data_IF_476435391975
#
_entry.id   IF_476435391975
#
_cell.length_a   1.000
_cell.length_b   1.000
_cell.length_c   1.000
_cell.angle_alpha   90.00
_cell.angle_beta   90.00
_cell.angle_gamma   90.00
#
_symmetry.space_group_name_H-M   'P 1'
#
loop_
_entity.id
_entity.type
_entity.pdbx_description
1 polymer ?
#
# COMPACT_ATOMS: atom_id res chain seq x y z
N UNK A 1 19.13 -25.19 -7.19
CA UNK A 1 17.65 -24.26 -6.42
C UNK A 1 16.61 -23.77 -7.71
N UNK A 2 16.00 -24.37 -7.05
CA UNK A 2 14.38 -23.98 -8.01
C UNK A 2 14.69 -21.78 -7.94
N UNK A 3 14.12 -21.59 -9.48
CA UNK A 3 14.63 -20.02 -9.85
C UNK A 3 13.58 -19.73 -9.18
N UNK A 4 13.52 -18.54 -8.62
CA UNK A 4 12.88 -17.47 -7.99
C UNK A 4 11.73 -17.15 -9.05
N UNK A 5 10.28 -17.04 -8.61
CA UNK A 5 8.98 -16.50 -9.44
C UNK A 5 8.69 -15.69 -9.69
N UNK A 6 9.67 -14.71 -9.34
CA UNK A 6 10.36 -13.09 -10.15
C UNK A 6 10.46 -12.81 -11.36
N UNK A 7 11.55 -13.67 -11.63
CA UNK A 7 12.07 -13.68 -12.82
C UNK A 7 11.66 -14.31 -13.50
N UNK A 8 10.54 -15.01 -14.03
CA UNK A 8 9.38 -14.70 -15.33
C UNK A 8 7.90 -14.25 -14.95
N UNK A 9 8.10 -12.77 -14.48
CA UNK A 9 6.75 -12.34 -14.37
C UNK A 9 6.34 -12.18 -15.85
N UNK A 10 4.89 -12.56 -15.67
CA UNK A 10 3.91 -12.76 -17.03
C UNK A 10 3.16 -10.90 -17.07
N UNK A 11 4.09 -10.18 -17.72
CA UNK A 11 3.22 -8.92 -17.48
C UNK A 11 2.42 -8.85 -18.86
N UNK A 12 2.16 -9.35 -19.67
CA UNK A 12 1.52 -9.11 -21.10
C UNK A 12 -0.49 -9.96 -20.05
N UNK A 13 0.02 -11.03 -19.54
CA UNK A 13 -1.29 -11.75 -18.50
C UNK A 13 -1.43 -10.88 -16.92
N UNK A 14 -0.80 -10.10 -16.58
CA UNK A 14 -1.15 -9.22 -15.31
C UNK A 14 -2.41 -8.67 -15.21
N UNK A 15 -3.14 -8.46 -14.62
CA UNK A 15 -4.43 -8.61 -14.56
C UNK A 15 -4.67 -7.27 -14.27
N UNK A 16 -3.66 -6.71 -13.95
CA UNK A 16 -3.43 -4.94 -13.69
C UNK A 16 -2.93 -3.99 -13.73
N UNK A 17 -3.22 -2.99 -14.51
CA UNK A 17 -2.05 -1.98 -15.45
C UNK A 17 -2.13 -0.68 -14.77
N UNK A 18 -0.99 0.05 -14.79
CA UNK A 18 -0.53 1.25 -14.54
C UNK A 18 -1.04 2.15 -15.41
N UNK A 19 -0.88 1.75 -17.21
CA UNK A 19 -1.48 3.00 -17.93
C UNK A 19 -3.41 3.24 -17.51
N UNK A 20 -4.18 2.55 -17.34
CA UNK A 20 -5.81 2.04 -16.73
C UNK A 20 -6.29 3.41 -15.52
N UNK A 21 -6.88 4.35 -16.08
CA UNK A 21 -7.30 5.38 -14.97
C UNK A 21 -8.75 4.30 -14.32
N UNK A 22 -8.39 3.83 -13.04
CA UNK A 22 -9.01 3.03 -12.08
C UNK A 22 -10.33 3.64 -11.87
N UNK A 23 -10.47 4.94 -11.97
CA UNK A 23 -11.72 6.17 -11.70
C UNK A 23 -12.70 6.09 -12.86
N UNK A 24 -12.03 5.94 -14.03
CA UNK A 24 -12.89 5.90 -14.87
C UNK A 24 -13.30 4.89 -15.53
N UNK A 25 -12.63 3.46 -15.01
CA UNK A 25 -12.97 1.76 -15.33
C UNK A 25 -12.62 0.80 -14.11
N UNK A 26 -13.37 1.59 -13.34
CA UNK A 26 -13.50 0.52 -11.89
C UNK A 26 -13.82 -0.73 -12.41
N UNK A 27 -14.46 -1.37 -13.25
CA UNK A 27 -14.67 -2.56 -13.74
C UNK A 27 -13.35 -3.18 -14.29
N UNK A 28 -12.09 -2.38 -14.80
CA UNK A 28 -10.92 -2.94 -14.74
C UNK A 28 -10.32 -3.69 -13.55
N UNK A 29 -10.79 -3.22 -12.30
CA UNK A 29 -9.97 -3.03 -10.99
C UNK A 29 -10.41 -4.63 -10.65
N UNK A 30 -9.13 -5.52 -9.94
CA UNK A 30 -9.59 -6.58 -9.31
C UNK A 30 -9.50 -6.77 -8.11
N UNK A 31 -9.80 -7.73 -7.16
CA UNK A 31 -9.36 -7.38 -5.83
C UNK A 31 -8.19 -8.26 -5.59
N UNK A 32 -7.12 -7.94 -5.37
CA UNK A 32 -5.90 -8.36 -4.75
C UNK A 32 -5.49 -9.43 -3.50
N UNK A 33 -5.13 -10.15 -3.17
CA UNK A 33 -4.99 -10.85 -1.88
C UNK A 33 -3.92 -9.28 -1.06
N UNK A 34 -4.43 -8.98 0.14
CA UNK A 34 -3.48 -8.50 0.84
C UNK A 34 -2.95 -7.14 0.65
N UNK A 35 -1.95 -6.65 0.30
CA UNK A 35 -1.32 -5.38 -0.12
C UNK A 35 -1.36 -5.25 -1.29
N UNK A 36 -1.42 -6.58 -1.97
CA UNK A 36 -0.92 -6.11 -3.43
C UNK A 36 -1.41 -5.07 -4.38
N UNK A 37 -0.70 -4.87 -5.19
CA UNK A 37 -1.12 -3.83 -6.21
C UNK A 37 -1.43 -2.11 -5.68
N UNK A 38 -1.01 -2.13 -4.48
CA UNK A 38 -1.44 -0.63 -3.92
C UNK A 38 -0.96 0.19 -4.50
N UNK A 39 0.50 0.36 -4.86
CA UNK A 39 1.37 1.34 -5.79
C UNK A 39 0.45 1.21 -7.26
N UNK A 40 0.23 0.56 -7.77
CA UNK A 40 -0.25 0.19 -9.32
C UNK A 40 -1.26 0.84 -9.68
N UNK A 41 -2.55 0.95 -8.96
CA UNK A 41 -3.80 1.46 -9.56
C UNK A 41 -3.63 3.04 -9.29
N UNK A 42 -3.31 3.66 -10.29
CA UNK A 42 -3.71 5.39 -10.82
C UNK A 42 -5.16 5.65 -11.09
N UNK A 43 -5.32 6.91 -10.73
CA UNK A 43 -4.75 8.09 -10.31
C UNK A 43 -4.76 7.96 -8.26
N UNK A 44 -5.12 6.74 -7.95
CA UNK A 44 -5.45 6.97 -6.19
C UNK A 44 -3.88 6.96 -5.62
N UNK A 45 -3.25 5.93 -6.02
CA UNK A 45 -2.21 5.89 -5.56
C UNK A 45 -1.05 7.10 -5.45
N UNK A 46 -0.90 7.97 -6.84
CA UNK A 46 -0.40 9.10 -6.70
C UNK A 46 -0.52 10.33 -5.46
N UNK A 47 -1.97 10.58 -5.53
CA UNK A 47 -2.80 11.21 -4.61
C UNK A 47 -2.45 10.94 -3.36
N UNK A 48 -2.34 10.13 -3.17
CA UNK A 48 -1.82 9.66 -0.92
C UNK A 48 -0.98 9.52 -1.23
N UNK A 49 0.15 9.48 -1.96
CA UNK A 49 1.96 9.03 -2.08
C UNK A 49 2.44 10.21 -1.87
N UNK A 50 1.69 11.79 -2.22
CA UNK A 50 2.33 12.73 -2.38
C UNK A 50 2.21 13.18 -0.88
N UNK A 51 1.23 12.40 -0.10
CA UNK A 51 0.98 13.64 1.45
C UNK A 51 1.81 12.36 2.12
N UNK A 52 1.97 11.16 2.00
CA UNK A 52 3.07 10.37 2.89
C UNK A 52 4.66 10.42 2.49
N UNK A 53 5.34 11.46 1.90
CA UNK A 53 6.62 12.00 1.97
C UNK A 53 6.79 13.19 3.33
N UNK A 54 6.13 13.12 3.94
CA UNK A 54 6.51 13.84 5.05
C UNK A 54 7.64 13.52 6.49
N UNK A 55 8.10 13.63 6.54
CA UNK A 55 9.56 13.09 7.32
C UNK A 55 9.30 13.10 8.70
N UNK A 56 8.58 13.80 9.41
CA UNK A 56 8.56 14.60 10.46
C UNK A 56 7.60 13.89 11.47
N UNK A 57 7.75 13.42 12.53
CA UNK A 57 6.67 12.19 13.61
C UNK A 57 5.48 13.05 14.08
N UNK A 58 5.48 14.36 14.19
CA UNK A 58 4.41 15.26 14.19
C UNK A 58 3.59 15.02 13.38
N UNK A 59 3.96 15.32 11.88
CA UNK A 59 3.13 15.70 10.57
C UNK A 59 2.82 14.04 10.49
N UNK A 60 3.47 12.69 10.87
CA UNK A 60 2.87 11.55 10.42
C UNK A 60 1.26 11.50 10.87
N UNK A 61 1.37 11.67 12.22
CA UNK A 61 -0.20 11.47 12.78
C UNK A 61 -1.27 12.51 11.95
N UNK A 62 -0.76 13.34 11.47
CA UNK A 62 -1.61 14.51 11.00
C UNK A 62 -2.00 13.78 9.43
N UNK A 63 -0.94 13.25 8.79
CA UNK A 63 -0.58 12.53 7.31
C UNK A 63 -1.70 11.17 7.62
N UNK A 64 -1.64 10.35 8.51
CA UNK A 64 -2.39 9.15 8.64
C UNK A 64 -3.75 9.65 8.75
N UNK A 65 -4.23 10.60 9.99
CA UNK A 65 -5.82 11.04 9.87
C UNK A 65 -6.10 11.67 8.63
N UNK A 66 -5.71 12.34 7.87
CA UNK A 66 -5.99 12.64 6.49
C UNK A 66 -6.10 11.84 5.59
N UNK A 67 -5.36 10.65 5.48
CA UNK A 67 -5.30 9.39 4.85
C UNK A 67 -6.63 8.63 5.60
N UNK A 68 -7.27 8.44 6.30
CA UNK A 68 -8.26 7.75 6.83
C UNK A 68 -9.61 8.56 6.64
N UNK A 69 -9.34 9.97 6.61
CA UNK A 69 -10.27 11.23 5.93
C UNK A 69 -10.38 11.21 4.97
N UNK A 70 -10.03 10.52 4.13
CA UNK A 70 -9.77 10.08 2.11
C UNK A 70 -10.32 9.08 2.20
N UNK A 71 -10.25 7.71 3.28
CA UNK A 71 -10.59 6.74 3.05
C UNK A 71 -12.42 6.93 3.21
N UNK A 72 -12.88 7.71 4.32
CA UNK A 72 -14.31 8.13 4.25
C UNK A 72 -15.18 8.77 3.25
N UNK A 73 -14.15 9.71 2.89
CA UNK A 73 -14.72 10.06 1.41
C UNK A 73 -15.27 9.12 0.58
N UNK A 74 -14.18 8.43 0.45
CA UNK A 74 -14.09 7.29 -0.68
C UNK A 74 -15.80 6.73 -0.33
N UNK A 75 -15.94 5.85 0.66
CA UNK A 75 -17.02 5.09 1.27
C UNK A 75 -17.42 6.26 1.07
N UNK A 76 -18.31 7.59 1.58
CA UNK A 76 -19.84 8.38 1.28
C UNK A 76 -19.79 8.60 -0.21
N UNK A 77 -18.62 8.44 -1.19
CA UNK A 77 -18.98 8.53 -2.61
C UNK A 77 -19.29 7.39 -2.86
N UNK A 78 -19.35 6.18 -2.42
CA UNK A 78 -19.66 4.88 -2.90
C UNK A 78 -18.34 4.48 -3.43
N UNK A 79 -17.50 4.82 -4.05
CA UNK A 79 -16.17 4.66 -4.32
C UNK A 79 -15.38 3.48 -3.99
N UNK A 80 -15.78 1.98 -4.19
CA UNK A 80 -15.38 0.99 -4.12
C UNK A 80 -14.12 0.85 -4.00
N UNK A 81 -13.59 1.58 -5.36
CA UNK A 81 -11.81 1.06 -5.64
C UNK A 81 -11.16 1.53 -5.07
N UNK A 82 -11.32 3.49 -4.60
CA UNK A 82 -10.57 4.54 -4.22
C UNK A 82 -10.97 3.98 -2.48
N UNK A 83 -11.41 3.29 -1.77
CA UNK A 83 -11.92 2.96 -0.68
C UNK A 83 -10.95 1.65 -0.28
N UNK A 84 -10.58 0.39 -1.39
CA UNK A 84 -9.97 -0.85 -1.07
C UNK A 84 -8.94 -0.30 -1.35
N UNK A 85 -8.23 0.52 -2.48
CA UNK A 85 -6.83 0.90 -2.74
C UNK A 85 -6.38 1.61 -1.05
N UNK A 86 -6.85 2.49 -0.58
CA UNK A 86 -6.97 3.02 0.86
C UNK A 86 -6.25 2.85 1.70
N UNK A 87 -7.44 1.54 1.89
CA UNK A 87 -7.26 0.45 2.99
C UNK A 87 -6.24 -0.27 2.94
N UNK A 88 -5.97 -0.64 1.86
CA UNK A 88 -4.68 -1.55 1.62
C UNK A 88 -3.64 -0.76 1.98
N UNK A 89 -3.21 0.69 1.48
CA UNK A 89 -2.07 1.37 1.57
C UNK A 89 -1.91 1.56 3.04
N UNK A 90 -2.96 1.46 4.15
CA UNK A 90 -2.93 1.87 5.27
C UNK A 90 -2.64 0.61 6.57
N UNK A 91 -2.89 -0.43 5.81
CA UNK A 91 -2.19 -2.06 5.93
C UNK A 91 -1.21 -2.16 5.75
N UNK A 92 -0.44 -1.44 4.57
CA UNK A 92 0.68 -1.45 3.67
C UNK A 92 1.58 -1.29 4.80
N UNK A 93 1.38 0.79 5.68
CA UNK A 93 2.21 1.36 6.64
C UNK A 93 2.30 0.51 7.89
N UNK A 94 1.42 -0.39 8.55
CA UNK A 94 1.28 -1.06 9.82
C UNK A 94 2.29 -2.33 9.38
N UNK A 95 2.04 -3.40 8.65
CA UNK A 95 2.90 -3.91 8.26
C UNK A 95 4.31 -3.94 8.34
N UNK A 96 4.54 -2.63 7.13
CA UNK A 96 6.30 -2.34 7.43
C UNK A 96 6.48 -2.00 8.48
N UNK A 97 6.10 -1.28 9.17
CA UNK A 97 5.96 -0.97 10.62
C UNK A 97 6.12 -1.91 11.71
N UNK A 98 5.53 -3.12 11.33
CA UNK A 98 5.62 -3.86 12.48
C UNK A 98 6.75 -5.13 12.25
N UNK A 99 7.30 -5.28 10.77
CA UNK A 99 8.54 -5.96 10.42
C UNK A 99 9.65 -5.16 10.64
N UNK A 100 9.58 -3.63 10.43
CA UNK A 100 10.77 -3.28 10.95
C UNK A 100 11.31 -3.25 12.78
N UNK A 101 10.07 -2.96 13.31
CA UNK A 101 10.25 -3.12 15.12
C UNK A 101 10.77 -4.82 15.12
N UNK A 102 10.18 -5.51 14.73
CA UNK A 102 10.71 -7.22 14.61
C UNK A 102 11.91 -7.25 14.25
N UNK A 103 12.72 -6.63 12.96
CA UNK A 103 13.85 -6.61 12.47
C UNK A 103 14.93 -5.88 13.96
N UNK A 104 14.01 -4.70 13.96
CA UNK A 104 15.50 -4.37 15.41
C UNK A 104 15.36 -5.67 16.55
N UNK A 105 14.49 -5.72 17.14
CA UNK A 105 14.01 -6.65 18.28
C UNK A 105 14.76 -8.04 17.78
N UNK A 106 14.82 -8.53 17.27
CA UNK A 106 15.86 -9.41 16.65
C UNK A 106 17.11 -9.63 16.76
N UNK A 107 17.70 -7.95 15.90
CA UNK A 107 18.90 -7.76 15.88
C UNK A 107 19.70 -7.54 17.89
N UNK A 108 18.47 -6.98 18.36
CA UNK A 108 18.79 -6.58 19.76
C UNK A 108 18.88 -7.94 20.73
N UNK A 109 18.25 -8.82 20.35
CA UNK A 109 18.65 -10.05 20.87
C UNK A 109 19.80 -10.52 21.22
N UNK A 110 20.27 -10.50 19.76
CA UNK A 110 21.51 -11.17 19.74
C UNK A 110 22.89 -10.45 20.53
N UNK A 111 22.96 -9.44 21.03
CA UNK A 111 23.49 -8.43 21.65
C UNK A 111 23.72 -8.78 23.19
N UNK A 112 23.24 -9.70 23.64
CA UNK A 112 23.00 -9.53 24.93
C UNK A 112 23.77 -10.98 25.18
N UNK A 113 24.18 -12.09 24.59
CA UNK A 113 24.91 -12.91 24.90
C UNK A 113 26.68 -12.89 24.33
N UNK A 114 27.22 -12.14 24.84
CA UNK A 114 28.48 -11.60 24.92
C UNK A 114 28.85 -11.54 26.24
#
# INVERSE_FOLDING_TARGET
>A
MAKPSYLNFDNKNYKWNNDIDYRKCPEAYRVGQGEQRVLICQPYTMQFCLIGSLTLLKLLKKVVKKIYEIFLKFLENNDFVGADIVRKYLQMGFTRSTHYTADIFSKNGKKQQK
#
